data_IF_899077656762
#
_entry.id   IF_899077656762
#
_cell.length_a   1.000
_cell.length_b   1.000
_cell.length_c   1.000
_cell.angle_alpha   90.00
_cell.angle_beta   90.00
_cell.angle_gamma   90.00
#
_symmetry.space_group_name_H-M   'P 1'
#
loop_
_entity.id
_entity.type
_entity.pdbx_description
1 polymer ?
#
# COMPACT_ATOMS: atom_id res chain seq x y z
N UNK A 1 1.11 17.76 17.87
CA UNK A 1 2.49 17.35 18.90
C UNK A 1 3.04 18.94 19.03
N UNK A 2 3.05 19.44 19.82
CA UNK A 2 3.36 21.36 19.98
C UNK A 2 4.82 20.92 19.66
N UNK A 3 5.55 22.07 18.85
CA UNK A 3 6.89 22.33 18.70
C UNK A 3 7.43 23.44 19.84
N UNK A 4 8.15 22.10 20.63
CA UNK A 4 8.74 23.11 21.97
C UNK A 4 9.75 24.35 21.81
N UNK A 5 10.00 24.26 20.57
CA UNK A 5 10.90 25.62 20.24
C UNK A 5 10.40 26.85 19.61
N UNK A 6 9.06 27.52 19.61
CA UNK A 6 8.65 28.08 19.14
C UNK A 6 9.16 29.22 20.46
N UNK A 7 10.55 30.54 20.57
CA UNK A 7 10.82 31.31 20.95
C UNK A 7 9.37 32.24 21.05
N UNK A 8 8.59 32.63 21.99
CA UNK A 8 7.22 33.15 21.96
C UNK A 8 7.45 34.41 21.59
N UNK A 9 8.78 35.24 21.30
CA UNK A 9 8.98 36.26 20.95
C UNK A 9 9.29 36.67 19.47
N UNK A 10 9.39 35.72 18.81
CA UNK A 10 9.75 35.71 17.10
C UNK A 10 8.70 34.95 16.46
N UNK A 11 8.37 36.39 15.64
CA UNK A 11 7.23 36.14 14.84
C UNK A 11 7.49 35.41 13.34
N UNK A 12 6.63 34.21 13.55
CA UNK A 12 6.70 33.18 12.44
C UNK A 12 6.90 33.66 10.90
N UNK A 13 5.64 34.69 10.97
CA UNK A 13 5.89 35.49 9.45
C UNK A 13 5.07 36.86 9.76
N UNK A 14 5.70 38.25 9.32
CA UNK A 14 4.79 39.43 9.29
C UNK A 14 4.45 39.45 7.42
N UNK A 15 3.48 40.38 7.56
CA UNK A 15 2.67 40.43 6.45
C UNK A 15 2.17 41.59 6.53
N UNK A 16 2.66 42.35 5.01
CA UNK A 16 2.34 43.27 4.89
C UNK A 16 0.73 43.41 4.42
N UNK A 17 0.02 44.18 5.04
CA UNK A 17 -1.61 44.36 4.57
C UNK A 17 -2.24 45.13 4.02
N UNK A 18 -2.44 45.01 2.73
CA UNK A 18 -3.09 45.83 1.54
C UNK A 18 -4.79 46.29 1.68
N UNK A 19 -4.67 47.67 1.47
CA UNK A 19 -5.99 47.82 1.68
C UNK A 19 -6.92 47.44 0.76
N UNK A 20 -8.50 46.96 0.82
CA UNK A 20 -8.99 46.16 0.26
C UNK A 20 -9.60 47.41 -0.97
N UNK A 21 -9.84 47.62 -2.10
CA UNK A 21 -10.10 48.59 -2.88
C UNK A 21 -11.52 48.86 -2.90
N UNK A 22 -12.59 47.83 -2.43
CA UNK A 22 -14.05 48.24 -2.63
C UNK A 22 -14.26 48.40 -1.31
N UNK A 23 -13.60 47.87 0.23
CA UNK A 23 -13.42 48.54 1.14
C UNK A 23 -12.31 49.39 1.55
N UNK A 24 -11.78 50.19 1.80
CA UNK A 24 -10.75 51.17 2.34
C UNK A 24 -10.25 50.46 3.93
N UNK A 25 -11.37 50.66 4.38
CA UNK A 25 -11.28 50.57 5.96
C UNK A 25 -11.06 49.07 6.20
N UNK A 26 -10.86 48.02 5.26
CA UNK A 26 -10.63 46.61 5.32
C UNK A 26 -9.17 46.56 4.96
N UNK A 27 -8.08 46.01 5.79
CA UNK A 27 -6.88 45.46 5.31
C UNK A 27 -7.16 43.96 5.17
N UNK A 28 -6.66 43.63 4.44
CA UNK A 28 -6.37 41.97 3.34
C UNK A 28 -4.59 41.56 3.62
N UNK A 29 -4.11 40.72 3.97
CA UNK A 29 -3.02 40.12 3.99
C UNK A 29 -3.11 38.36 3.91
N UNK A 30 -2.19 37.67 3.11
CA UNK A 30 -2.42 36.19 2.80
C UNK A 30 -1.39 35.70 3.53
N UNK A 31 -1.27 35.12 4.26
CA UNK A 31 -0.28 33.74 4.32
C UNK A 31 -0.61 32.38 3.84
N UNK A 32 0.92 31.95 3.82
CA UNK A 32 0.73 30.28 3.50
C UNK A 32 0.97 29.35 4.59
N UNK A 33 0.20 29.18 5.28
CA UNK A 33 0.20 28.29 6.80
C UNK A 33 1.69 26.95 6.34
N UNK A 34 2.40 27.09 7.17
CA UNK A 34 3.25 26.06 6.78
C UNK A 34 2.99 24.38 7.10
N UNK A 35 2.39 24.50 8.75
CA UNK A 35 2.08 23.49 9.05
C UNK A 35 0.59 23.64 9.85
N UNK A 36 -0.24 22.35 10.35
CA UNK A 36 -1.50 22.36 11.48
C UNK A 36 -0.75 22.40 12.31
N UNK A 37 -1.61 23.43 13.74
CA UNK A 37 -1.33 24.06 14.50
C UNK A 37 -2.09 25.25 15.07
N UNK A 38 -2.30 25.46 16.35
CA UNK A 38 -2.40 26.64 16.99
C UNK A 38 -1.83 28.22 16.48
N UNK A 39 -2.11 28.74 16.25
CA UNK A 39 -1.95 30.34 15.36
C UNK A 39 -2.36 31.59 16.38
N UNK A 40 -1.72 32.06 16.67
CA UNK A 40 -1.69 33.85 17.03
C UNK A 40 -1.49 34.74 15.94
N UNK A 41 -2.66 35.28 15.78
CA UNK A 41 -2.02 36.44 14.71
C UNK A 41 -2.31 38.08 15.68
N UNK A 42 -1.28 38.88 15.91
CA UNK A 42 -0.83 39.99 16.29
C UNK A 42 -0.86 40.88 15.43
N UNK A 43 -1.86 42.04 15.42
CA UNK A 43 -1.56 43.34 14.54
C UNK A 43 -0.87 44.86 15.07
N UNK A 44 0.28 44.80 14.82
CA UNK A 44 1.00 46.03 14.85
C UNK A 44 0.72 46.84 13.63
N UNK A 45 0.49 48.34 14.06
CA UNK A 45 -0.13 49.38 13.47
C UNK A 45 0.93 50.41 13.78
N UNK A 46 1.99 50.95 12.70
CA UNK A 46 3.20 51.64 13.04
C UNK A 46 2.28 53.59 12.45
N UNK A 47 2.01 53.79 13.49
CA UNK A 47 1.58 55.43 13.80
C UNK A 47 1.65 55.40 14.91
N UNK A 48 1.32 57.41 15.44
CA UNK A 48 1.08 57.46 16.91
C UNK A 48 0.06 56.75 17.77
N UNK A 49 0.27 56.95 18.63
CA UNK A 49 -0.43 55.84 19.16
C UNK A 49 -2.17 56.59 19.49
N UNK A 50 -3.13 55.64 18.85
CA UNK A 50 -4.45 56.05 19.15
C UNK A 50 -4.85 55.98 20.43
N UNK A 51 -4.79 57.45 21.60
CA UNK A 51 -4.73 56.91 22.84
C UNK A 51 -6.23 56.59 22.98
N UNK A 52 -6.09 55.25 23.76
CA UNK A 52 -7.40 54.44 23.68
C UNK A 52 -7.31 53.16 23.83
N UNK A 53 -8.38 52.38 23.57
CA UNK A 53 -8.36 50.85 23.77
C UNK A 53 -8.15 50.41 22.68
N UNK A 54 -7.52 51.05 21.85
CA UNK A 54 -6.87 50.53 20.40
C UNK A 54 -4.99 50.92 20.51
N UNK A 55 -4.61 51.10 21.70
CA UNK A 55 -3.39 50.96 21.80
C UNK A 55 -2.74 49.39 22.71
N UNK A 56 -4.31 48.71 22.78
CA UNK A 56 -3.63 47.36 23.27
C UNK A 56 -3.60 46.45 22.46
N UNK A 57 -2.52 45.63 22.38
CA UNK A 57 -2.29 44.78 21.60
C UNK A 57 -3.48 44.02 20.68
N UNK A 58 -4.11 43.73 19.77
CA UNK A 58 -5.04 43.10 18.47
C UNK A 58 -4.49 41.81 18.62
N UNK A 59 -4.54 40.67 19.27
CA UNK A 59 -4.30 39.35 18.96
C UNK A 59 -5.49 38.60 18.99
N UNK A 60 -5.39 37.40 17.62
CA UNK A 60 -6.38 36.17 17.48
C UNK A 60 -6.06 35.27 17.31
N UNK A 61 -6.59 34.82 18.19
CA UNK A 61 -6.20 32.66 18.02
C UNK A 61 -7.14 32.17 17.44
N UNK A 62 -6.26 31.15 16.02
CA UNK A 62 -7.16 30.41 15.30
C UNK A 62 -6.46 28.75 15.49
N UNK A 63 -6.99 27.81 15.37
CA UNK A 63 -6.49 26.62 14.61
C UNK A 63 -6.62 26.25 13.03
N UNK A 64 -5.48 26.16 12.90
CA UNK A 64 -4.85 25.53 11.79
C UNK A 64 -5.27 23.72 11.72
N UNK A 65 -6.26 23.55 11.19
CA UNK A 65 -6.13 21.63 10.73
C UNK A 65 -5.44 21.35 9.91
N UNK A 66 -5.15 20.36 9.97
CA UNK A 66 -4.48 19.44 8.47
C UNK A 66 -5.26 19.13 7.67
N UNK A 67 -4.81 19.30 6.45
CA UNK A 67 -6.08 18.56 5.57
C UNK A 67 -6.71 17.67 5.97
N UNK A 68 -8.12 17.77 5.36
CA UNK A 68 -8.75 16.69 6.04
C UNK A 68 -8.47 15.65 4.92
N UNK A 69 -7.87 14.47 4.86
CA UNK A 69 -7.03 13.48 3.42
C UNK A 69 -8.61 12.79 3.38
N UNK A 70 -8.80 12.76 1.95
CA UNK A 70 -10.43 12.37 1.25
C UNK A 70 -10.34 10.99 1.80
N UNK A 71 -9.74 10.20 2.15
CA UNK A 71 -9.59 8.74 2.69
C UNK A 71 -10.42 8.72 4.38
N UNK A 72 -10.23 9.96 4.99
CA UNK A 72 -10.71 10.20 6.57
C UNK A 72 -12.07 10.85 6.40
N UNK A 73 -12.71 11.71 5.16
CA UNK A 73 -14.04 11.85 4.48
C UNK A 73 -14.86 10.85 4.43
N UNK A 74 -14.88 9.82 3.70
CA UNK A 74 -15.60 9.07 3.09
C UNK A 74 -14.55 7.55 3.48
N UNK A 75 -15.01 6.33 4.64
CA UNK A 75 -14.51 5.56 5.23
C UNK A 75 -15.55 4.37 4.36
N UNK A 76 -16.16 4.75 3.51
CA UNK A 76 -17.26 3.85 2.45
C UNK A 76 -16.07 3.09 1.28
N UNK A 77 -16.35 1.65 1.79
CA UNK A 77 -16.23 0.69 0.86
C UNK A 77 -16.25 1.44 -0.52
N UNK A 78 -15.24 1.25 -1.87
CA UNK A 78 -16.00 2.02 -2.81
C UNK A 78 -15.51 0.14 -3.79
N UNK A 79 -17.19 -0.24 -3.76
CA UNK A 79 -17.70 -1.44 -4.44
C UNK A 79 -17.10 -1.66 -5.88
N UNK A 80 -17.50 -1.00 -6.51
CA UNK A 80 -17.12 -0.85 -8.18
C UNK A 80 -15.80 -1.12 -8.38
N UNK A 81 -14.87 -0.36 -7.28
CA UNK A 81 -13.43 -0.26 -7.77
C UNK A 81 -12.67 -1.87 -7.23
N UNK A 82 -13.48 -2.12 -5.73
CA UNK A 82 -13.07 -3.48 -6.07
C UNK A 82 -13.22 -4.76 -6.71
N UNK A 83 -14.25 -4.45 -7.43
CA UNK A 83 -14.81 -5.21 -8.42
C UNK A 83 -14.08 -4.89 -9.67
N UNK A 84 -13.35 -3.95 -10.32
CA UNK A 84 -12.47 -3.72 -11.20
C UNK A 84 -11.38 -4.37 -11.06
N UNK A 85 -10.79 -3.92 -9.85
CA UNK A 85 -9.69 -4.42 -9.40
C UNK A 85 -9.53 -6.45 -9.15
N UNK A 86 -10.51 -7.17 -9.01
CA UNK A 86 -11.11 -8.48 -8.91
C UNK A 86 -11.02 -8.61 -10.50
N UNK A 87 -11.28 -8.06 -11.45
CA UNK A 87 -11.67 -8.51 -12.52
C UNK A 87 -10.30 -8.16 -13.73
N UNK A 88 -9.38 -7.32 -12.87
CA UNK A 88 -7.89 -7.20 -13.82
C UNK A 88 -7.43 -8.10 -13.07
N UNK A 89 -7.55 -8.45 -11.86
CA UNK A 89 -6.54 -9.88 -11.21
C UNK A 89 -6.84 -10.91 -11.65
N UNK A 90 -8.24 -11.04 -12.48
CA UNK A 90 -8.42 -12.55 -12.30
C UNK A 90 -9.12 -13.34 -11.03
N UNK A 91 -8.95 -12.42 -9.84
CA UNK A 91 -9.85 -12.19 -8.62
C UNK A 91 -11.63 -12.61 -8.60
N UNK A 92 -12.07 -12.42 -7.40
CA UNK A 92 -13.25 -12.66 -7.60
C UNK A 92 -13.55 -11.94 -6.16
N UNK A 93 -14.37 -10.90 -6.19
CA UNK A 93 -14.71 -9.81 -5.05
C UNK A 93 -15.21 -10.80 -4.28
N UNK A 94 -15.35 -11.28 -2.67
CA UNK A 94 -16.55 -12.04 -1.76
C UNK A 94 -16.44 -10.98 -0.35
N UNK A 95 -17.89 -10.69 -0.39
CA UNK A 95 -18.47 -10.15 0.73
C UNK A 95 -18.21 -10.64 1.88
N UNK A 96 -18.49 -9.89 3.10
CA UNK A 96 -18.29 -10.63 4.14
C UNK A 96 -19.36 -12.22 4.63
N UNK A 97 -20.63 -11.55 3.94
CA UNK A 97 -21.54 -12.99 3.73
C UNK A 97 -21.31 -14.32 2.72
N UNK A 98 -20.22 -13.87 2.07
CA UNK A 98 -19.65 -14.71 1.22
C UNK A 98 -18.68 -15.78 1.62
N UNK A 99 -17.72 -15.17 2.66
CA UNK A 99 -16.33 -15.63 3.16
C UNK A 99 -16.42 -17.19 3.19
N UNK A 100 -18.00 -17.99 3.36
CA UNK A 100 -18.17 -19.38 3.76
C UNK A 100 -18.01 -20.14 2.34
N UNK A 101 -17.70 -19.43 1.12
CA UNK A 101 -17.37 -19.87 0.05
C UNK A 101 -16.19 -19.86 -0.31
N UNK A 102 -14.71 -19.37 0.52
CA UNK A 102 -13.83 -19.24 0.00
C UNK A 102 -12.91 -20.26 0.12
N UNK A 103 -13.23 -21.46 1.03
CA UNK A 103 -12.82 -22.87 1.09
C UNK A 103 -13.07 -23.18 -0.31
N UNK A 104 -14.34 -23.33 -0.93
CA UNK A 104 -14.03 -23.77 -1.98
C UNK A 104 -13.78 -23.61 -3.44
N UNK A 105 -13.53 -22.09 -3.25
CA UNK A 105 -12.31 -21.11 -4.10
C UNK A 105 -11.00 -21.29 -4.39
N UNK A 106 -10.54 -22.08 -2.60
CA UNK A 106 -9.08 -21.88 -2.77
C UNK A 106 -8.80 -23.53 -2.86
N UNK A 107 -9.69 -24.51 -2.67
CA UNK A 107 -9.48 -26.06 -2.75
C UNK A 107 -8.95 -26.11 -4.32
N UNK A 108 -7.62 -26.90 -3.99
CA UNK A 108 -6.93 -27.29 -5.38
C UNK A 108 -8.05 -28.06 -5.94
N UNK A 109 -8.39 -27.77 -7.23
CA UNK A 109 -8.90 -28.78 -8.26
C UNK A 109 -7.36 -29.53 -8.32
N UNK A 110 -7.55 -30.83 -8.07
CA UNK A 110 -6.26 -31.96 -8.38
C UNK A 110 -5.27 -31.52 -8.68
N UNK A 111 -4.51 -30.78 -7.96
CA UNK A 111 -3.02 -30.74 -9.18
C UNK A 111 -2.24 -31.78 -8.95
N UNK A 112 -2.50 -32.61 -10.20
CA UNK A 112 -1.89 -33.88 -10.14
C UNK A 112 -0.92 -33.69 -10.75
N UNK A 113 0.01 -33.55 -9.79
CA UNK A 113 1.68 -32.67 -10.11
C UNK A 113 2.22 -34.61 -10.52
N UNK A 114 2.43 -34.19 -12.54
CA UNK A 114 2.70 -35.10 -12.92
C UNK A 114 4.00 -35.32 -12.26
N UNK A 115 4.55 -36.80 -11.43
CA UNK A 115 5.62 -36.89 -10.51
C UNK A 115 5.90 -38.08 -11.98
N UNK A 116 6.83 -37.35 -12.77
CA UNK A 116 7.55 -38.36 -13.71
C UNK A 116 8.41 -39.11 -12.85
N UNK A 117 7.92 -40.53 -12.14
CA UNK A 117 8.50 -41.54 -11.93
C UNK A 117 9.50 -41.77 -13.45
N UNK A 118 10.50 -42.02 -13.41
CA UNK A 118 11.62 -42.34 -14.10
C UNK A 118 11.85 -43.66 -13.46
N UNK A 119 11.18 -44.75 -13.97
CA UNK A 119 11.55 -46.04 -13.45
C UNK A 119 12.82 -46.63 -14.24
N UNK A 120 14.00 -46.77 -13.55
CA UNK A 120 15.36 -47.10 -14.66
C UNK A 120 14.78 -48.83 -14.87
N UNK A 121 15.30 -49.04 -15.98
CA UNK A 121 15.04 -50.16 -16.57
C UNK A 121 15.81 -51.55 -15.94
N UNK A 122 16.67 -51.45 -14.45
CA UNK A 122 17.27 -51.86 -13.66
C UNK A 122 16.47 -52.32 -12.38
N UNK A 123 15.33 -51.74 -12.45
CA UNK A 123 14.19 -52.24 -10.92
C UNK A 123 13.16 -53.38 -11.60
N UNK A 124 13.13 -53.75 -13.48
CA UNK A 124 12.70 -54.56 -13.57
C UNK A 124 13.30 -56.04 -13.58
N UNK A 125 13.30 -56.76 -12.42
CA UNK A 125 13.78 -57.63 -12.33
C UNK A 125 13.48 -59.22 -13.21
N UNK A 126 12.83 -58.81 -14.27
CA UNK A 126 12.15 -59.61 -15.04
C UNK A 126 12.94 -59.42 -16.64
N UNK A 127 13.44 -58.31 -16.91
CA UNK A 127 14.46 -57.95 -17.78
C UNK A 127 16.06 -58.09 -17.68
N UNK A 128 16.38 -58.55 -16.68
CA UNK A 128 17.79 -59.17 -15.69
C UNK A 128 17.32 -60.10 -16.52
N UNK A 129 16.56 -61.05 -15.78
CA UNK A 129 16.42 -62.71 -15.76
C UNK A 129 16.73 -62.70 -17.32
N UNK A 130 15.50 -61.96 -18.30
CA UNK A 130 15.34 -62.40 -19.64
C UNK A 130 16.89 -62.29 -20.25
N UNK A 131 17.19 -61.12 -19.69
CA UNK A 131 18.60 -61.02 -20.79
C UNK A 131 19.93 -61.97 -20.19
N UNK A 132 20.00 -62.36 -19.11
CA UNK A 132 21.17 -63.60 -18.25
C UNK A 132 20.34 -64.65 -18.94
N UNK A 133 18.84 -64.63 -19.02
CA UNK A 133 19.23 -66.41 -19.97
C UNK A 133 19.21 -66.14 -21.26
N UNK A 134 19.05 -65.30 -21.80
CA UNK A 134 19.21 -64.81 -23.07
C UNK A 134 20.71 -65.66 -23.51
N UNK A 135 21.59 -64.28 -22.80
CA UNK A 135 23.31 -64.81 -22.72
C UNK A 135 23.33 -66.61 -21.97
N UNK A 136 22.76 -66.69 -21.31
CA UNK A 136 22.80 -68.10 -20.87
C UNK A 136 23.01 -69.57 -21.99
N UNK A 137 21.29 -69.09 -22.56
CA UNK A 137 20.70 -69.72 -23.85
C UNK A 137 21.98 -69.84 -25.16
N UNK A 138 22.33 -68.71 -25.31
CA UNK A 138 23.40 -68.17 -26.13
C UNK A 138 24.84 -69.29 -25.89
N UNK A 139 25.19 -68.84 -24.84
CA UNK A 139 26.45 -69.66 -24.53
C UNK A 139 26.28 -71.31 -24.57
N UNK A 140 25.01 -71.61 -23.66
CA UNK A 140 24.52 -73.71 -23.95
C UNK A 140 24.36 -73.53 -25.22
N UNK A 141 23.81 -73.14 -26.37
CA UNK A 141 23.85 -73.10 -27.79
C UNK A 141 25.34 -72.96 -28.31
N UNK A 142 26.21 -71.97 -28.07
CA UNK A 142 27.50 -72.40 -28.54
C UNK A 142 28.53 -73.41 -27.98
N UNK A 143 27.85 -73.73 -26.61
CA UNK A 143 28.78 -75.12 -26.29
C UNK A 143 28.20 -76.20 -26.53
N UNK A 144 27.05 -75.82 -27.01
CA UNK A 144 26.41 -77.49 -27.73
C UNK A 144 26.75 -77.49 -29.48
N UNK A 145 26.34 -76.29 -30.21
CA UNK A 145 27.41 -76.25 -31.28
C UNK A 145 28.99 -76.08 -31.50
N UNK A 146 29.49 -76.39 -30.39
CA UNK A 146 31.25 -77.10 -30.73
C UNK A 146 32.00 -76.08 -31.15
N UNK A 147 31.86 -75.08 -31.19
CA UNK A 147 33.03 -74.06 -31.36
C UNK A 147 33.38 -73.24 -30.62
N UNK A 148 34.78 -73.49 -30.19
CA UNK A 148 35.64 -72.97 -28.80
C UNK A 148 35.41 -71.00 -29.07
#
# INVERSE_FOLDING_TARGET
>A
FPRHDAKPDQPLATIDLTPDQTRPAVHQGRWLVPSSGEYRAVLKIDGPPLGGEADKEIAADFLVRGPLTKELADVTATRSLLEQIAQVSRGKLLLPHQLGELPKLILPEDLSIRETHEYTLWDHWLLLALLCGLLTAEWVLRKWNGLP
#
